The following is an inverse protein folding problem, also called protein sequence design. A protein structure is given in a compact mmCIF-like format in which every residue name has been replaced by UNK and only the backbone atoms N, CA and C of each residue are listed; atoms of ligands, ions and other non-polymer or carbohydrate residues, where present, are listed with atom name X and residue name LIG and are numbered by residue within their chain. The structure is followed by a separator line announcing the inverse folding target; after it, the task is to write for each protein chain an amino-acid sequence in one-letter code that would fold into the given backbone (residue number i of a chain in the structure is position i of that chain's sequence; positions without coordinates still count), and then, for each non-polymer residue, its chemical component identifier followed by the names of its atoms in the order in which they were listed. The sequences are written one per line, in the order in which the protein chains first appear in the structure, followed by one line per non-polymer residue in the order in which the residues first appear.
data_IF_019702965901
#
_entry.id   IF_019702965901
#
_cell.length_a   1.000
_cell.length_b   1.000
_cell.length_c   1.000
_cell.angle_alpha   90.00
_cell.angle_beta   90.00
_cell.angle_gamma   90.00
#
_symmetry.space_group_name_H-M   'P 1'
#
loop_
_entity.id
_entity.type
_entity.pdbx_description
1 polymer ?
#
# COMPACT_ATOMS: atom_id res chain seq x y z
N UNK A 1 -16.75 -4.33 -16.92
CA UNK A 1 -15.61 -4.14 -15.42
C UNK A 1 -14.19 -3.51 -16.40
N UNK A 2 -13.39 -2.35 -16.25
CA UNK A 2 -12.47 -1.96 -17.25
C UNK A 2 -10.87 -3.17 -16.90
N UNK A 3 -10.08 -2.70 -18.12
CA UNK A 3 -8.98 -3.49 -17.81
C UNK A 3 -7.91 -2.35 -16.93
N UNK A 4 -7.43 -3.64 -16.01
CA UNK A 4 -6.48 -2.59 -14.85
C UNK A 4 -5.69 -3.57 -14.94
N UNK A 5 -4.22 -3.05 -14.92
CA UNK A 5 -2.39 -3.25 -14.39
C UNK A 5 -2.07 -2.70 -13.15
N UNK A 6 -1.79 -3.56 -12.59
CA UNK A 6 -1.53 -3.64 -10.81
C UNK A 6 0.10 -3.24 -11.57
N UNK A 7 0.49 -2.41 -10.88
CA UNK A 7 1.38 -2.03 -11.42
C UNK A 7 2.73 -2.57 -9.48
N UNK A 8 3.39 -2.99 -9.78
CA UNK A 8 4.68 -3.43 -8.48
C UNK A 8 6.21 -3.15 -8.54
N UNK A 9 6.55 -2.02 -8.36
CA UNK A 9 8.08 -2.18 -7.72
C UNK A 9 9.03 -2.54 -6.40
N UNK A 10 9.79 -3.35 -6.85
CA UNK A 10 10.31 -4.05 -5.48
C UNK A 10 11.74 -4.07 -6.09
N UNK A 11 12.64 -4.03 -4.86
CA UNK A 11 13.95 -3.95 -4.74
C UNK A 11 14.86 -4.65 -3.59
N UNK A 12 15.70 -5.85 -3.75
CA UNK A 12 16.14 -6.64 -2.86
C UNK A 12 14.97 -7.35 -1.87
N UNK A 13 13.88 -7.72 -2.41
CA UNK A 13 12.61 -7.94 -1.37
C UNK A 13 12.01 -9.35 -2.12
N UNK A 14 12.23 -10.28 -2.59
CA UNK A 14 12.05 -11.64 -3.26
C UNK A 14 10.80 -12.40 -2.60
N UNK A 15 11.10 -12.48 -1.14
CA UNK A 15 9.97 -12.84 -0.34
C UNK A 15 8.43 -12.18 -0.13
N UNK A 16 9.04 -11.08 0.02
CA UNK A 16 7.57 -9.73 0.00
C UNK A 16 6.74 -9.55 -1.35
N UNK A 17 7.87 -9.70 -2.27
CA UNK A 17 7.07 -9.36 -3.85
C UNK A 17 6.21 -10.76 -4.02
N UNK A 18 7.06 -12.07 -3.79
CA UNK A 18 6.23 -13.38 -3.78
C UNK A 18 4.89 -13.35 -3.06
N UNK A 19 5.02 -13.06 -1.88
CA UNK A 19 4.15 -12.97 -1.39
C UNK A 19 2.45 -12.19 -1.33
N UNK A 20 3.36 -10.96 -1.90
CA UNK A 20 2.30 -10.03 -3.09
C UNK A 20 1.40 -10.24 -3.87
N UNK A 21 2.76 -10.88 -4.64
CA UNK A 21 1.89 -11.70 -6.08
C UNK A 21 1.23 -13.11 -5.48
N UNK A 22 1.15 -14.00 -4.59
CA UNK A 22 0.35 -15.06 -4.04
C UNK A 22 -1.18 -13.99 -3.55
N UNK A 23 -0.98 -12.84 -3.12
CA UNK A 23 -2.27 -12.59 -2.23
C UNK A 23 -2.72 -11.56 -3.79
N UNK A 24 -2.30 -10.97 -4.85
CA UNK A 24 -3.04 -10.67 -5.88
C UNK A 24 -3.97 -11.64 -6.64
N UNK A 25 -3.41 -12.95 -6.68
CA UNK A 25 -3.81 -14.33 -7.41
C UNK A 25 -5.28 -14.37 -6.53
N UNK A 26 -5.35 -13.47 -5.67
CA UNK A 26 -6.93 -14.13 -4.97
C UNK A 26 -7.91 -12.85 -5.06
N UNK A 27 -7.52 -11.97 -6.06
CA UNK A 27 -8.50 -11.19 -6.09
C UNK A 27 -9.36 -11.74 -6.88
N UNK A 28 -10.70 -10.66 -6.29
CA UNK A 28 -12.09 -11.18 -7.28
C UNK A 28 -12.29 -9.83 -8.18
N UNK A 29 -11.61 -10.03 -8.75
CA UNK A 29 -11.36 -9.33 -10.22
C UNK A 29 -11.64 -10.25 -11.68
N UNK A 30 -12.34 -10.13 -12.11
CA UNK A 30 -12.66 -10.77 -13.89
C UNK A 30 -11.09 -10.56 -14.35
N UNK A 31 -10.77 -9.49 -14.69
CA UNK A 31 -9.77 -9.71 -15.38
C UNK A 31 -8.56 -8.26 -15.44
N UNK A 32 -7.18 -8.76 -15.26
CA UNK A 32 -6.03 -7.45 -14.70
C UNK A 32 -4.86 -8.13 -15.32
N UNK A 33 -4.35 -7.38 -15.70
CA UNK A 33 -2.60 -7.94 -15.47
C UNK A 33 -1.89 -7.20 -14.56
N UNK A 34 -0.66 -7.96 -14.67
CA UNK A 34 0.50 -7.34 -13.33
C UNK A 34 2.17 -7.16 -13.82
N UNK A 35 2.16 -6.00 -13.95
CA UNK A 35 3.85 -5.83 -14.14
C UNK A 35 4.60 -5.63 -13.19
N UNK A 36 5.87 -6.22 -13.21
CA UNK A 36 6.84 -6.05 -11.69
C UNK A 36 7.73 -5.64 -12.66
N UNK A 37 8.19 -4.24 -11.57
CA UNK A 37 9.51 -3.52 -12.22
C UNK A 37 10.65 -3.76 -10.88
N UNK A 38 11.37 -3.99 -11.29
CA UNK A 38 12.53 -4.99 -10.34
C UNK A 38 13.95 -4.72 -10.24
N UNK A 39 14.78 -4.89 -9.21
CA UNK A 39 16.50 -5.08 -9.43
C UNK A 39 16.13 -6.53 -10.08
N UNK A 40 17.46 -6.70 -11.35
CA UNK A 40 17.65 -8.24 -11.98
C UNK A 40 17.80 -9.32 -11.17
N UNK A 41 18.21 -9.27 -9.74
CA UNK A 41 18.62 -10.29 -8.75
C UNK A 41 17.39 -10.58 -8.55
N UNK A 42 16.32 -9.77 -8.32
CA UNK A 42 14.62 -9.94 -7.85
C UNK A 42 14.13 -10.45 -8.83
N UNK A 43 14.09 -10.21 -10.16
CA UNK A 43 13.69 -10.84 -11.13
C UNK A 43 13.97 -12.21 -11.09
N UNK A 44 14.94 -12.73 -11.05
CA UNK A 44 15.61 -13.70 -11.64
C UNK A 44 14.78 -14.73 -10.24
N UNK A 45 15.10 -14.30 -9.93
CA UNK A 45 14.04 -15.01 -8.02
C UNK A 45 12.94 -15.12 -8.55
N UNK A 46 12.14 -14.73 -9.38
CA UNK A 46 10.68 -14.97 -9.51
C UNK A 46 10.60 -16.26 -11.29
N UNK A 47 11.34 -15.98 -12.04
CA UNK A 47 11.43 -16.88 -13.16
C UNK A 47 11.10 -18.31 -12.58
N UNK A 48 10.71 -19.03 -13.32
CA UNK A 48 9.70 -20.44 -13.09
C UNK A 48 9.04 -20.74 -11.62
N UNK A 49 8.54 -19.67 -11.33
CA UNK A 49 7.57 -19.05 -10.25
C UNK A 49 6.01 -19.34 -10.86
N UNK A 50 4.95 -20.58 -10.35
CA UNK A 50 3.83 -20.28 -11.23
C UNK A 50 2.76 -19.08 -10.86
N UNK A 51 3.11 -18.04 -9.40
CA UNK A 51 2.69 -16.97 -9.91
C UNK A 51 3.11 -15.83 -10.68
N UNK A 52 4.43 -16.31 -11.43
CA UNK A 52 5.05 -15.21 -12.19
C UNK A 52 4.39 -15.40 -13.75
N UNK A 53 3.68 -16.89 -13.86
CA UNK A 53 3.37 -16.97 -15.12
C UNK A 53 2.23 -16.00 -15.89
N UNK A 54 2.79 -15.08 -16.96
CA UNK A 54 1.41 -13.68 -17.71
C UNK A 54 1.88 -12.32 -16.68
N UNK A 55 2.99 -12.63 -15.77
CA UNK A 55 3.42 -11.01 -15.42
C UNK A 55 4.32 -10.18 -16.68
N UNK A 56 4.43 -9.23 -16.85
CA UNK A 56 5.09 -8.25 -17.52
C UNK A 56 6.06 -8.01 -16.43
N UNK A 57 7.08 -8.08 -17.15
CA UNK A 57 8.41 -7.68 -16.06
C UNK A 57 9.53 -6.71 -16.35
N UNK A 58 10.40 -5.89 -15.74
CA UNK A 58 11.17 -5.00 -16.53
C UNK A 58 12.35 -4.36 -15.63
N UNK A 59 13.75 -4.45 -15.59
CA UNK A 59 14.58 -4.61 -14.06
C UNK A 59 14.93 -2.78 -14.44
N UNK A 60 14.65 -2.62 -13.10
CA UNK A 60 15.49 -1.12 -12.51
C UNK A 60 16.60 -1.16 -11.60
N UNK A 61 18.03 -1.49 -11.48
CA UNK A 61 18.91 -1.56 -10.81
C UNK A 61 18.74 -0.26 -10.12
N UNK A 62 18.62 0.71 -10.66
CA UNK A 62 18.29 2.31 -9.99
C UNK A 62 17.82 2.69 -8.78
N UNK A 63 18.05 2.64 -7.70
CA UNK A 63 17.32 3.29 -6.18
C UNK A 63 16.70 4.03 -6.44
N UNK A 64 15.55 4.49 -7.78
CA UNK A 64 14.57 5.46 -8.18
C UNK A 64 13.11 4.46 -7.74
N UNK A 65 12.32 5.12 -6.83
CA UNK A 65 10.58 4.42 -7.51
C UNK A 65 10.11 5.55 -8.33
N UNK A 66 10.25 6.79 -8.47
CA UNK A 66 9.25 7.29 -8.98
C UNK A 66 9.87 6.73 -10.84
N UNK A 67 11.41 6.53 -10.99
CA UNK A 67 12.02 6.25 -12.38
C UNK A 67 10.74 4.37 -12.50
N UNK A 68 11.45 3.12 -11.35
CA UNK A 68 10.54 2.29 -11.31
C UNK A 68 9.05 2.10 -11.73
N UNK A 69 8.44 3.24 -11.27
CA UNK A 69 6.61 3.26 -11.21
C UNK A 69 6.57 3.83 -12.73
N UNK A 70 7.19 4.76 -13.42
CA UNK A 70 7.28 5.36 -14.46
C UNK A 70 7.33 4.38 -15.84
N UNK A 71 8.81 3.23 -15.70
CA UNK A 71 9.06 2.24 -16.48
C UNK A 71 7.52 0.93 -16.17
N UNK A 72 6.72 1.07 -14.88
CA UNK A 72 5.86 -0.17 -14.92
C UNK A 72 4.75 0.92 -15.80
N UNK A 73 4.41 2.04 -15.40
CA UNK A 73 3.08 2.91 -16.36
C UNK A 73 3.89 2.58 -17.94
N UNK A 74 5.07 2.80 -18.08
CA UNK A 74 4.99 2.46 -19.67
C UNK A 74 4.93 1.06 -20.64
N UNK A 75 4.84 0.18 -19.29
CA UNK A 75 4.60 -1.73 -19.71
C UNK A 75 2.71 -1.93 -19.56
N UNK A 76 2.34 -0.77 -18.76
CA UNK A 76 0.92 -0.95 -18.33
C UNK A 76 -0.21 -0.51 -19.39
N UNK A 77 -0.76 -1.49 -19.93
CA UNK A 77 -2.03 -1.37 -20.86
C UNK A 77 -3.42 -1.04 -20.34
N UNK A 78 -4.01 -1.08 -19.09
CA UNK A 78 -4.98 -1.01 -18.58
C UNK A 78 -5.63 0.26 -18.82
N UNK A 79 -6.79 0.24 -18.79
CA UNK A 79 -7.32 1.59 -19.16
C UNK A 79 -6.67 2.70 -17.30
N UNK A 80 -7.08 1.66 -16.18
CA UNK A 80 -6.84 1.88 -14.86
C UNK A 80 -5.33 1.69 -14.92
N UNK A 81 -4.63 2.54 -13.95
CA UNK A 81 -3.48 1.76 -13.74
C UNK A 81 -3.09 2.07 -11.70
N UNK A 82 -3.04 0.99 -10.99
CA UNK A 82 -3.19 0.49 -9.71
C UNK A 82 -1.78 0.19 -9.00
N UNK A 83 -1.28 1.19 -8.36
CA UNK A 83 -0.14 0.38 -7.64
C UNK A 83 -0.04 0.00 -5.88
N UNK A 84 0.99 -1.08 -5.86
CA UNK A 84 0.84 -1.68 -5.03
C UNK A 84 2.08 -1.69 -4.66
N UNK A 85 2.47 -1.66 -3.15
CA UNK A 85 4.13 -1.69 -2.56
C UNK A 85 4.29 -3.54 -2.50
N UNK A 86 5.54 -4.34 -2.87
CA UNK A 86 5.56 -5.61 -2.70
C UNK A 86 5.55 -5.85 -1.13
N UNK A 87 5.41 -5.07 -0.52
CA UNK A 87 5.28 -5.60 1.21
C UNK A 87 4.01 -5.06 2.00
N UNK A 88 2.92 -5.40 0.82
CA UNK A 88 1.29 -4.94 0.54
C UNK A 88 0.58 -6.62 0.52
N UNK A 89 0.04 -6.46 1.20
CA UNK A 89 -1.31 -8.04 0.70
C UNK A 89 -2.64 -7.05 0.55
N UNK A 90 -3.26 -7.20 -1.13
CA UNK A 90 -4.61 -6.90 -0.83
C UNK A 90 -5.40 -7.83 -0.18
N UNK A 91 -6.90 -7.49 0.02
CA UNK A 91 -8.04 -7.91 0.40
C UNK A 91 -8.25 -8.22 -0.46
N UNK A 92 -9.15 -9.59 -0.94
CA UNK A 92 -9.59 -10.13 -1.84
C UNK A 92 -10.94 -9.00 -2.75
N UNK A 93 -11.40 -8.26 -2.44
CA UNK A 93 -11.97 -7.51 -2.64
C UNK A 93 -11.49 -6.00 -3.30
N UNK A 94 -10.22 -5.78 -2.90
CA UNK A 94 -9.53 -4.53 -3.02
C UNK A 94 -9.49 -4.00 -4.44
N UNK A 95 -9.39 -4.28 -5.38
CA UNK A 95 -9.15 -4.23 -7.04
C UNK A 95 -10.98 -3.74 -7.75
N UNK A 96 -11.97 -5.18 -7.21
CA UNK A 96 -13.34 -5.00 -7.37
C UNK A 96 -13.69 -3.09 -7.00
N UNK A 97 -13.14 -2.56 -5.55
CA UNK A 97 -13.59 -1.35 -5.22
C UNK A 97 -12.97 -0.31 -5.63
N UNK A 98 -11.90 -0.48 -5.66
CA UNK A 98 -10.89 0.60 -6.16
C UNK A 98 -10.72 0.96 -7.67
N UNK A 99 -11.58 0.05 -8.69
CA UNK A 99 -11.31 0.19 -10.37
C UNK A 99 -12.98 0.80 -10.09
N UNK A 100 -13.84 0.59 -9.21
CA UNK A 100 -15.44 0.85 -9.33
C UNK A 100 -15.45 2.79 -9.87
N UNK A 101 -14.64 3.29 -8.58
CA UNK A 101 -15.00 4.55 -9.04
C UNK A 101 -14.55 5.69 -10.38
N UNK A 102 -13.78 4.55 -11.18
CA UNK A 102 -13.46 4.97 -12.41
C UNK A 102 -14.74 4.97 -13.31
N UNK A 103 -15.92 4.73 -12.92
CA UNK A 103 -17.07 4.87 -13.84
C UNK A 103 -17.62 6.19 -14.08
N UNK A 104 -17.05 6.80 -12.92
CA UNK A 104 -17.41 8.18 -12.60
C UNK A 104 -16.16 8.86 -13.47
N UNK A 105 -16.22 9.60 -14.98
CA UNK A 105 -15.48 10.34 -15.75
C UNK A 105 -14.94 11.23 -15.21
N UNK A 106 -14.94 12.03 -14.11
CA UNK A 106 -14.52 12.98 -13.38
C UNK A 106 -13.51 12.43 -12.30
N UNK A 107 -13.68 11.59 -11.95
CA UNK A 107 -12.51 10.38 -11.10
C UNK A 107 -11.33 10.17 -12.26
N UNK A 108 -10.19 10.96 -11.54
CA UNK A 108 -8.72 10.97 -11.68
C UNK A 108 -7.90 9.99 -11.22
N UNK A 109 -8.19 9.64 -10.08
CA UNK A 109 -7.21 9.22 -8.95
C UNK A 109 -8.36 8.46 -7.83
N UNK A 110 -7.92 7.25 -7.64
CA UNK A 110 -8.54 6.82 -6.93
C UNK A 110 -7.46 6.19 -5.18
N UNK A 111 -8.14 6.54 -3.72
CA UNK A 111 -6.87 5.98 -3.09
C UNK A 111 -7.76 4.84 -1.67
N UNK A 112 -7.07 3.73 -1.76
CA UNK A 112 -8.00 2.62 -0.55
C UNK A 112 -7.27 3.00 0.85
N UNK A 113 -8.43 2.40 1.52
CA UNK A 113 -7.62 2.28 3.14
C UNK A 113 -6.35 1.29 3.58
N UNK A 114 -4.89 1.84 4.48
CA UNK A 114 -4.35 0.67 4.54
C UNK A 114 -4.18 0.52 5.94
N UNK A 115 -4.36 -1.18 6.64
CA UNK A 115 -4.33 -1.83 7.56
C UNK A 115 -2.79 -1.61 7.79
N UNK A 116 -2.55 -1.71 9.05
CA UNK A 116 -1.28 -1.93 9.49
C UNK A 116 -0.56 -3.44 9.60
N UNK A 117 0.63 -3.77 10.06
CA UNK A 117 1.22 -5.28 10.45
C UNK A 117 0.29 -6.11 11.49
N UNK A 118 -0.98 -5.60 12.11
CA UNK A 118 -2.02 -6.22 13.09
C UNK A 118 -3.07 -6.97 12.41
N UNK A 119 -3.31 -6.13 11.18
CA UNK A 119 -4.33 -6.69 10.51
C UNK A 119 -5.66 -6.36 10.55
N UNK A 120 -5.69 -5.21 11.78
CA UNK A 120 -6.84 -4.54 12.30
C UNK A 120 -6.41 -2.82 12.47
N UNK A 121 -5.30 -2.39 13.21
CA UNK A 121 -5.11 -1.11 12.84
C UNK A 121 -5.01 -0.16 11.62
N UNK A 122 -5.64 0.83 11.53
CA UNK A 122 -5.22 1.60 10.32
C UNK A 122 -3.67 2.40 10.66
N UNK A 123 -3.67 1.72 9.35
CA UNK A 123 -2.14 2.72 9.45
C UNK A 123 -2.33 4.29 8.54
N UNK A 124 -4.09 3.92 7.42
CA UNK A 124 -4.13 5.20 6.44
C UNK A 124 -5.84 4.99 6.34
N UNK A 125 -6.32 5.96 6.46
CA UNK A 125 -7.45 6.38 5.66
C UNK A 125 -8.17 7.61 5.24
N UNK A 126 -6.63 8.48 4.79
CA UNK A 126 -6.75 9.37 4.21
C UNK A 126 -6.59 10.70 4.61
N UNK A 127 -6.27 11.81 3.98
CA UNK A 127 -6.06 13.15 4.60
C UNK A 127 -5.79 14.12 3.30
N UNK A 128 -6.33 15.35 4.07
CA UNK A 128 -5.43 16.59 2.84
C UNK A 128 -4.13 16.37 2.99
N UNK A 129 -3.44 16.65 1.76
CA UNK A 129 -1.95 17.62 2.05
C UNK A 129 -1.55 19.06 1.28
N UNK A 130 -0.61 19.62 2.24
CA UNK A 130 -0.87 21.21 1.02
C UNK A 130 0.85 20.79 0.36
N UNK A 131 1.24 22.21 -0.13
CA UNK A 131 2.20 22.20 -0.69
C UNK A 131 3.50 22.27 -0.03
N UNK A 132 3.24 22.68 1.25
CA UNK A 132 4.46 21.94 2.10
C UNK A 132 4.24 21.10 2.73
N UNK A 133 3.89 20.02 2.06
CA UNK A 133 3.42 18.32 2.66
C UNK A 133 3.11 18.60 4.06
N UNK A 134 2.35 19.01 4.34
CA UNK A 134 1.55 19.19 5.91
C UNK A 134 0.32 17.93 5.49
N UNK A 135 -0.11 17.06 6.07
CA UNK A 135 -1.44 16.26 6.40
C UNK A 135 -2.29 17.28 6.88
N UNK A 136 -3.15 17.09 7.04
CA UNK A 136 -4.73 17.74 7.26
C UNK A 136 -5.86 17.04 7.72
N UNK A 137 -6.63 16.78 8.62
CA UNK A 137 -7.44 15.77 8.76
C UNK A 137 -8.66 15.57 7.46
N UNK A 138 -9.37 14.46 6.95
CA UNK A 138 -9.90 14.38 6.37
C UNK A 138 -11.01 13.39 7.05
N UNK A 139 -11.85 13.48 7.82
CA UNK A 139 -12.65 12.91 8.45
C UNK A 139 -13.62 12.38 7.24
N UNK A 140 -13.68 10.60 7.23
CA UNK A 140 -14.69 10.63 6.61
C UNK A 140 -15.82 9.38 7.31
N UNK A 141 -17.06 9.04 6.87
CA UNK A 141 -17.10 8.26 7.98
C UNK A 141 -18.21 7.20 6.93
N UNK A 142 -18.22 5.94 7.04
CA UNK A 142 -18.94 4.79 6.73
C UNK A 142 -17.63 4.22 5.84
N UNK A 143 -18.30 3.28 4.91
CA UNK A 143 -17.43 2.52 3.64
C UNK A 143 -17.80 2.99 2.53
N UNK A 144 -18.59 3.61 2.09
CA UNK A 144 -18.74 4.42 0.57
C UNK A 144 -17.49 5.27 0.16
N UNK A 145 -17.54 4.94 -1.04
CA UNK A 145 -16.38 5.84 -1.81
C UNK A 145 -16.83 7.43 -1.77
N UNK A 146 -15.59 8.08 -1.80
CA UNK A 146 -15.89 9.40 -1.67
C UNK A 146 -15.39 10.47 -2.77
N UNK A 147 -15.96 11.14 -3.68
CA UNK A 147 -15.23 11.91 -4.74
C UNK A 147 -15.01 13.02 -4.48
N UNK A 148 -13.66 13.27 -4.05
CA UNK A 148 -13.36 14.64 -3.36
C UNK A 148 -12.95 15.58 -4.29
N UNK A 149 -13.15 16.81 -4.61
CA UNK A 149 -12.61 18.20 -5.68
C UNK A 149 -11.72 18.97 -4.69
N UNK A 150 -10.54 18.72 -4.71
CA UNK A 150 -9.16 19.33 -4.05
C UNK A 150 -9.45 20.88 -4.55
N UNK A 151 -9.59 21.70 -3.52
CA UNK A 151 -9.21 22.94 -4.23
C UNK A 151 -7.96 23.59 -4.20
N UNK A 152 -7.70 24.91 -4.40
CA UNK A 152 -6.22 25.34 -5.03
C UNK A 152 -5.14 25.18 -3.16
N UNK A 153 -4.25 24.68 -3.81
CA UNK A 153 -3.13 24.71 -2.86
C UNK A 153 -2.95 23.32 -1.75
N UNK A 154 -4.20 22.11 -1.81
CA UNK A 154 -4.02 21.27 -1.70
C UNK A 154 -4.49 19.90 -2.30
N UNK A 155 -4.53 18.73 -2.15
CA UNK A 155 -4.94 17.54 -2.84
C UNK A 155 -5.30 16.62 -1.70
N UNK A 156 -5.81 15.65 -2.33
CA UNK A 156 -6.23 14.62 -1.13
C UNK A 156 -4.91 13.34 -1.41
N UNK A 157 -4.67 13.53 -0.10
CA UNK A 157 -3.55 12.47 -0.45
C UNK A 157 -3.95 10.95 -0.53
N UNK A 158 -3.38 10.41 -1.79
CA UNK A 158 -2.93 9.03 -1.47
C UNK A 158 -2.24 8.41 -1.22
N UNK A 159 -2.15 6.91 -0.55
CA UNK A 159 -0.56 6.12 0.23
C UNK A 159 -0.11 5.57 -1.32
N UNK A 160 0.97 5.62 -1.63
CA UNK A 160 2.11 5.06 -2.34
C UNK A 160 1.75 3.65 -2.58
N UNK A 161 1.38 3.21 -1.76
CA UNK A 161 1.09 1.61 -1.95
C UNK A 161 -0.42 1.06 -1.58
N UNK A 162 -1.30 2.06 -2.22
CA UNK A 162 -2.66 2.03 -2.22
C UNK A 162 -3.15 2.86 -3.08
N UNK A 163 -2.86 2.91 -4.49
CA UNK A 163 -3.36 4.15 -4.78
C UNK A 163 -3.81 3.61 -6.49
N UNK A 164 -4.81 4.13 -7.08
CA UNK A 164 -4.84 4.25 -8.38
C UNK A 164 -4.87 5.55 -9.28
N UNK A 165 -4.70 5.61 -10.73
CA UNK A 165 -4.90 6.25 -11.36
C UNK A 165 -5.90 5.61 -13.32
N UNK A 166 -6.35 6.96 -13.70
CA UNK A 166 -6.62 6.75 -15.14
C UNK A 166 -5.42 6.78 -15.74
N UNK A 167 -5.66 5.75 -16.21
CA UNK A 167 -3.80 5.98 -17.78
C UNK A 167 -3.71 6.97 -17.72
N UNK A 168 -4.29 7.57 -19.02
CA UNK A 168 -4.14 8.94 -19.77
C UNK A 168 -3.66 9.85 -18.84
N UNK A 169 -5.05 10.08 -17.58
CA UNK A 169 -4.29 10.85 -16.96
C UNK A 169 -2.98 11.09 -16.84
N UNK A 170 -2.75 9.89 -16.01
CA UNK A 170 -1.41 10.36 -15.36
C UNK A 170 -0.20 10.20 -16.31
N UNK A 171 -0.42 9.65 -17.44
CA UNK A 171 0.79 9.65 -18.44
C UNK A 171 0.55 11.01 -19.26
N UNK A 172 -0.42 11.90 -19.37
CA UNK A 172 -0.61 12.80 -19.76
C UNK A 172 0.02 14.51 -18.86
N UNK A 173 0.61 13.74 -17.73
CA UNK A 173 0.79 14.31 -16.51
C UNK A 173 2.48 14.38 -16.16
N UNK A 174 2.77 13.61 -17.45
CA UNK A 174 4.24 12.80 -17.22
C UNK A 174 4.56 11.61 -15.99
N UNK A 175 3.36 11.24 -15.28
CA UNK A 175 3.94 10.02 -14.33
C UNK A 175 4.25 9.93 -12.91
N UNK A 176 5.41 10.22 -12.65
CA UNK A 176 5.99 10.34 -11.31
C UNK A 176 7.58 11.27 -11.44
N UNK A 177 7.78 11.83 -10.98
CA UNK A 177 8.96 12.88 -10.87
C UNK A 177 10.38 11.91 -10.62
N UNK A 178 11.03 11.33 -11.55
CA UNK A 178 12.23 11.14 -11.06
C UNK A 178 13.16 12.16 -10.61
N UNK A 179 12.82 13.05 -9.59
CA UNK A 179 13.55 14.03 -8.65
C UNK A 179 13.23 13.52 -7.23
N UNK A 180 12.18 13.08 -7.37
CA UNK A 180 11.61 11.94 -5.93
C UNK A 180 11.99 10.25 -5.87
N UNK A 181 13.40 10.57 -5.81
CA UNK A 181 14.03 9.13 -5.72
C UNK A 181 13.33 8.36 -4.41
N UNK A 182 12.79 8.73 -3.49
CA UNK A 182 11.97 8.01 -2.34
C UNK A 182 11.37 9.34 -1.43
N UNK A 183 9.80 8.97 -1.12
CA UNK A 183 9.20 9.92 -0.53
C UNK A 183 8.79 10.72 -1.33
N UNK A 184 7.61 11.16 -0.89
CA UNK A 184 6.59 12.27 -1.44
C UNK A 184 5.97 12.40 -2.73
N UNK A 185 6.34 11.47 -3.76
CA UNK A 185 6.89 11.25 -4.78
C UNK A 185 4.70 11.05 -5.55
N UNK A 186 4.46 10.22 -4.72
CA UNK A 186 2.72 10.49 -5.10
C UNK A 186 2.28 11.45 -4.60
N UNK A 187 2.72 12.16 -3.44
CA UNK A 187 2.17 13.42 -3.16
C UNK A 187 2.70 14.54 -4.08
N UNK A 188 3.51 14.51 -5.03
CA UNK A 188 3.46 15.23 -6.09
C UNK A 188 2.31 15.11 -6.59
N UNK A 189 2.25 13.92 -7.45
CA UNK A 189 1.41 13.03 -8.30
C UNK A 189 -0.26 13.99 -7.75
N UNK A 190 0.01 13.24 -6.22
CA UNK A 190 -1.51 14.14 -6.13
C UNK A 190 -2.26 15.57 -6.09
N UNK A 191 -0.87 16.84 -5.64
CA UNK A 191 -0.71 17.92 -5.95
C UNK A 191 -1.12 18.55 -7.35
N UNK A 192 -0.27 17.90 -8.25
CA UNK A 192 -0.27 17.99 -9.48
C UNK A 192 -1.89 17.80 -10.67
N UNK A 193 -2.23 17.29 -10.12
CA UNK A 193 -3.86 16.42 -10.40
C UNK A 193 -4.94 17.13 -9.62
N UNK A 194 -4.51 18.00 -8.36
CA UNK A 194 -5.64 19.00 -8.01
C UNK A 194 -5.29 20.16 -8.79
N UNK A 195 -4.21 20.43 -8.88
CA UNK A 195 -4.21 21.83 -9.75
C UNK A 195 -5.05 21.74 -11.29
N UNK A 196 -5.04 20.57 -12.07
CA UNK A 196 -5.22 20.50 -12.93
C UNK A 196 -7.03 20.35 -12.96
N UNK A 197 -7.60 20.38 -11.57
CA UNK A 197 -9.10 20.22 -11.19
C UNK A 197 -9.33 19.32 -10.93
N UNK A 198 -8.81 17.99 -11.20
CA UNK A 198 -8.80 16.87 -11.23
C UNK A 198 -9.62 16.00 -10.16
N UNK A 199 -10.51 15.16 -9.99
CA UNK A 199 -11.23 14.75 -8.73
C UNK A 199 -9.96 13.51 -8.59
N UNK A 200 -10.47 13.31 -7.03
CA UNK A 200 -9.81 12.07 -6.22
C UNK A 200 -10.68 11.38 -5.48
N UNK A 201 -10.96 10.24 -5.63
CA UNK A 201 -12.06 8.86 -5.27
C UNK A 201 -11.29 8.22 -3.56
N UNK A 202 -11.46 8.90 -2.43
CA UNK A 202 -11.39 7.72 -1.66
C UNK A 202 -12.10 6.59 -0.25
N UNK A 203 -11.65 5.44 -1.55
CA UNK A 203 -12.45 3.86 -1.29
C UNK A 203 -12.22 3.04 -0.28
N UNK A 204 -12.58 3.25 0.88
CA UNK A 204 -12.55 2.53 1.86
C UNK A 204 -12.43 0.85 2.05
N UNK A 205 -13.20 0.29 0.95
CA UNK A 205 -13.68 -0.71 1.08
C UNK A 205 -11.88 -1.81 0.05
N UNK A 206 -11.41 -0.44 -0.47
CA UNK A 206 -10.68 -0.93 -0.98
C UNK A 206 -9.39 -0.54 -0.69
N UNK A 207 -9.09 -2.32 0.41
CA UNK A 207 -8.13 -2.11 1.28
C UNK A 207 -6.93 -2.91 1.24
N UNK A 208 -5.97 -2.16 1.73
CA UNK A 208 -4.17 -3.48 1.94
C UNK A 208 -3.82 -3.46 3.24
N UNK A 209 -2.91 -4.61 3.81
CA UNK A 209 -2.70 -4.88 4.49
C UNK A 209 -1.07 -4.96 4.51
N UNK A 210 -0.31 -3.27 5.07
CA UNK A 210 0.84 -3.03 4.78
C UNK A 210 1.51 -2.88 5.60
N UNK A 211 2.99 -4.30 6.10
CA UNK A 211 3.93 -4.27 7.28
C UNK A 211 4.77 -4.29 6.55
N UNK A 212 5.23 -2.89 7.28
CA UNK A 212 6.78 -2.15 7.05
C UNK A 212 7.68 -3.34 6.86
N UNK A 213 8.16 -3.63 6.10
CA UNK A 213 9.35 -5.04 5.76
C UNK A 213 11.24 -4.50 6.01
N UNK A 214 11.90 -4.81 6.54
CA UNK A 214 13.07 -4.14 6.47
C UNK A 214 13.62 -3.72 4.72
N UNK A 215 14.55 -2.84 4.71
CA UNK A 215 15.26 -2.62 3.23
C UNK A 215 16.16 -1.77 3.44
N UNK A 216 17.18 -1.75 2.82
CA UNK A 216 18.26 -0.60 2.54
C UNK A 216 17.86 0.88 3.36
N UNK A 217 17.10 1.26 3.49
CA UNK A 217 16.26 2.05 4.15
C UNK A 217 15.90 2.11 5.92
N UNK A 218 15.96 1.06 6.18
CA UNK A 218 14.72 0.94 7.23
C UNK A 218 15.43 -0.32 7.55
N UNK A 219 15.32 -0.83 9.32
CA UNK A 219 15.48 -1.98 9.82
C UNK A 219 14.17 -2.66 9.90
N UNK A 220 14.09 -3.61 10.61
CA UNK A 220 12.68 -4.19 10.69
C UNK A 220 11.85 -3.77 11.71
N UNK A 221 12.90 -3.19 13.10
CA UNK A 221 12.20 -2.53 14.12
C UNK A 221 12.08 -0.98 13.41
N UNK A 222 11.66 -0.70 12.46
CA UNK A 222 11.61 0.39 11.92
C UNK A 222 12.30 1.94 11.94
N UNK A 223 13.78 1.44 12.70
CA UNK A 223 14.71 2.50 12.91
C UNK A 223 15.27 2.64 11.34
N UNK A 224 15.04 4.04 10.65
CA UNK A 224 15.71 4.16 9.47
C UNK A 224 17.28 4.19 9.66
N UNK A 225 17.75 3.52 8.29
CA UNK A 225 19.35 3.31 8.20
C UNK A 225 19.61 4.41 7.24
N UNK A 226 18.72 5.73 6.85
CA UNK A 226 19.88 6.37 6.31
C UNK A 226 18.22 7.57 5.70
N UNK A 227 18.90 8.44 6.10
CA UNK A 227 17.95 10.06 5.82
C UNK A 227 17.96 10.81 4.57
N UNK A 228 19.20 10.61 4.11
CA UNK A 228 19.51 11.36 2.61
C UNK A 228 18.27 11.73 1.87
N UNK A 229 17.73 10.45 1.27
CA UNK A 229 16.83 10.55 0.13
C UNK A 229 15.27 11.03 0.75
N UNK A 230 15.20 11.24 1.63
CA UNK A 230 13.49 11.88 2.45
C UNK A 230 14.36 12.87 2.39
N UNK A 231 15.31 13.83 2.87
CA UNK A 231 15.63 15.24 3.54
C UNK A 231 15.94 15.64 1.62
N UNK A 232 16.36 14.89 0.28
CA UNK A 232 16.28 15.24 -1.16
C UNK A 232 14.66 15.32 -1.13
N UNK A 233 14.32 14.37 -1.16
CA UNK A 233 12.92 14.58 -2.43
C UNK A 233 11.84 15.44 -1.65
N UNK A 234 12.07 15.66 0.29
CA UNK A 234 11.20 16.87 0.81
C UNK A 234 11.56 17.94 -0.07
N UNK A 235 13.04 18.08 -0.05
CA UNK A 235 13.75 19.73 -0.24
C UNK A 235 13.46 20.13 -1.64
N UNK A 236 13.43 18.96 -3.09
CA UNK A 236 12.60 18.95 -4.16
C UNK A 236 11.29 19.34 -4.14
N UNK A 237 10.42 18.72 -3.22
CA UNK A 237 8.92 18.60 -3.34
C UNK A 237 8.73 20.34 -2.73
N UNK A 238 9.36 20.75 -1.70
CA UNK A 238 9.19 22.14 -1.34
C UNK A 238 9.49 23.27 -2.21
N UNK A 239 10.46 23.34 -3.19
CA UNK A 239 10.70 23.62 -4.52
C UNK A 239 9.41 23.93 -5.41
N UNK A 240 8.63 22.56 -5.76
CA UNK A 240 7.42 22.43 -6.73
C UNK A 240 6.26 23.22 -6.34
N UNK A 241 6.48 23.02 -4.59
CA UNK A 241 4.81 23.13 -4.22
C UNK A 241 4.69 24.01 -3.51
N UNK A 242 5.15 24.21 -2.52
CA UNK A 242 5.25 25.20 -1.00
C UNK A 242 5.72 26.73 -1.53
N UNK A 243 4.87 27.58 -1.39
CA UNK A 243 5.23 29.08 -1.63
C UNK A 243 6.57 29.37 -0.90
N UNK A 244 7.56 29.87 -1.51
CA UNK A 244 9.06 30.84 -1.26
C UNK A 244 9.25 30.76 0.36
N UNK A 245 8.33 32.01 0.32
CA UNK A 245 7.97 32.68 1.78
C UNK A 245 7.87 31.34 3.06
N UNK A 246 7.44 30.13 2.71
CA UNK A 246 7.15 29.35 3.42
C UNK A 246 7.73 28.07 3.27
N UNK A 247 8.84 27.92 2.42
CA UNK A 247 9.86 26.96 2.55
C UNK A 247 10.76 26.43 3.71
N UNK A 248 11.75 27.55 4.09
CA UNK A 248 11.82 27.83 5.25
C UNK A 248 11.45 27.41 6.61
N UNK A 249 10.27 27.31 7.09
CA UNK A 249 9.35 27.09 7.86
C UNK A 249 9.15 25.80 7.94
N UNK A 250 8.67 25.26 6.56
CA UNK A 250 8.20 23.71 6.04
C UNK A 250 9.73 22.75 6.58
N UNK A 251 10.65 23.26 5.61
CA UNK A 251 11.73 22.34 6.25
C UNK A 251 12.17 21.91 7.57
N UNK A 252 12.28 23.08 8.41
CA UNK A 252 12.55 23.19 9.53
C UNK A 252 11.44 22.52 10.60
N UNK A 253 10.52 22.28 10.25
CA UNK A 253 9.21 21.53 10.79
C UNK A 253 9.21 20.25 10.20
N UNK A 254 9.84 19.44 9.78
CA UNK A 254 9.67 18.58 8.98
C UNK A 254 11.07 18.02 9.42
N UNK A 255 12.42 18.72 9.67
CA UNK A 255 13.52 18.47 10.49
C UNK A 255 12.84 18.20 11.73
N UNK A 256 12.72 18.75 12.30
CA UNK A 256 11.91 18.54 13.65
C UNK A 256 11.21 17.60 14.00
N UNK A 257 10.26 16.82 12.84
CA UNK A 257 9.54 15.95 12.93
C UNK A 257 10.62 14.66 12.94
N UNK A 258 11.73 14.47 12.04
CA UNK A 258 12.97 13.29 12.12
C UNK A 258 13.22 13.36 13.43
N UNK A 259 13.95 14.72 13.96
CA UNK A 259 14.23 14.64 15.13
C UNK A 259 13.48 13.52 16.24
N UNK A 260 12.19 14.64 16.33
CA UNK A 260 11.44 13.81 17.33
C UNK A 260 11.31 12.27 16.94
N UNK A 261 11.25 11.84 16.06
CA UNK A 261 11.28 10.19 15.80
C UNK A 261 12.47 9.77 15.86
N UNK A 262 13.40 9.94 15.69
CA UNK A 262 14.57 9.30 16.11
C UNK A 262 14.82 9.26 17.39
N UNK A 263 14.83 10.38 18.16
CA UNK A 263 14.41 10.33 19.32
C UNK A 263 13.94 9.21 20.58
N UNK A 264 12.12 9.02 20.01
CA UNK A 264 11.36 8.61 20.24
C UNK A 264 12.40 6.49 19.85
N UNK A 265 12.99 6.57 18.94
CA UNK A 265 13.67 5.34 18.76
C UNK A 265 14.75 5.82 19.38
N UNK A 266 15.46 6.34 20.10
CA UNK A 266 16.61 6.38 21.06
C UNK A 266 15.98 6.19 22.71
N UNK A 267 15.33 6.35 23.01
CA UNK A 267 14.32 6.61 24.40
C UNK A 267 13.71 5.46 24.27
N UNK A 268 13.73 4.83 23.02
CA UNK A 268 13.36 3.06 23.16
C UNK A 268 14.26 2.18 23.55
N UNK A 269 15.31 2.20 23.56
CA UNK A 269 16.82 2.25 23.18
C UNK A 269 17.41 1.20 21.70
N UNK A 270 16.61 1.58 20.46
CA UNK A 270 16.71 0.93 19.49
C UNK A 270 18.06 2.10 18.79
N UNK A 271 18.51 2.93 19.43
CA UNK A 271 19.50 3.78 18.74
C UNK A 271 20.30 4.61 19.68
N UNK A 272 21.74 5.00 19.60
CA UNK A 272 22.29 5.75 20.04
C UNK A 272 22.59 7.17 20.12
N UNK A 273 23.45 7.90 21.10
CA UNK A 273 23.03 9.68 20.36
C UNK A 273 23.61 9.99 19.43
N UNK A 274 24.51 9.05 18.95
CA UNK A 274 25.33 9.01 17.80
C UNK A 274 25.01 9.04 16.96
N UNK A 275 24.34 8.08 16.51
CA UNK A 275 23.84 7.58 15.41
C UNK A 275 22.30 8.27 14.85
N UNK A 276 21.34 8.69 15.67
CA UNK A 276 20.89 10.34 16.10
C UNK A 276 21.47 11.28 15.38
N UNK A 277 22.79 11.67 15.44
CA UNK A 277 23.66 12.79 14.83
C UNK A 277 23.60 12.43 13.41
N UNK A 278 24.22 11.63 13.83
CA UNK A 278 24.20 10.77 11.95
C UNK A 278 23.53 11.18 10.96
N UNK A 279 21.80 10.24 11.19
CA UNK A 279 20.95 10.12 10.71
C UNK A 279 20.37 12.08 10.50
N UNK A 280 20.28 12.59 11.26
CA UNK A 280 20.34 14.00 11.10
C UNK A 280 21.32 14.84 10.41
N UNK A 281 22.92 14.14 10.33
CA UNK A 281 23.33 15.20 9.15
C UNK A 281 22.89 14.79 7.60
N UNK A 282 22.46 13.31 7.72
CA UNK A 282 22.42 12.61 6.57
C UNK A 282 21.13 13.51 5.82
N UNK A 283 19.79 13.72 6.56
CA UNK A 283 19.23 14.38 6.51
C UNK A 283 19.11 15.93 5.53
N UNK A 284 19.90 16.67 6.34
CA UNK A 284 20.85 17.96 5.80
C UNK A 284 21.89 17.74 4.55
N UNK A 285 22.24 16.74 4.65
CA UNK A 285 23.02 16.85 3.15
C UNK A 285 22.08 16.57 1.89
N UNK A 286 21.15 15.73 2.84
CA UNK A 286 19.60 15.20 1.88
C UNK A 286 19.17 16.41 1.10
N UNK A 287 19.09 17.28 2.34
CA UNK A 287 18.13 18.99 1.95
C UNK A 287 19.19 19.75 0.86
N UNK A 288 20.40 19.65 1.12
CA UNK A 288 21.31 20.73 0.29
C UNK A 288 21.16 19.95 -1.51
N UNK A 289 21.42 18.87 -1.23
CA UNK A 289 21.27 17.89 -3.21
C UNK A 289 19.86 18.01 -2.95
N UNK A 290 18.59 17.85 -2.58
CA UNK A 290 17.11 18.26 -3.09
C UNK A 290 17.01 19.52 -3.49
N UNK A 291 17.70 20.75 -3.39
CA UNK A 291 17.53 21.73 -3.58
C UNK A 291 18.25 21.84 -5.34
N UNK A 292 19.08 21.07 -5.49
CA UNK A 292 19.63 21.65 -6.66
C UNK A 292 18.69 20.13 -7.65
N UNK A 293 18.15 19.38 -7.05
CA UNK A 293 17.38 18.34 -7.55
C UNK A 293 15.69 19.01 -8.14
N UNK A 294 16.24 20.40 -8.69
CA UNK A 294 14.73 21.14 -8.81
C UNK A 294 13.76 20.11 -9.71
N UNK A 295 12.75 20.01 -9.74
CA UNK A 295 11.87 18.93 -10.43
C UNK A 295 11.02 19.44 -11.74
N UNK A 296 11.72 19.55 -12.77
CA UNK A 296 11.34 20.10 -13.69
C UNK A 296 10.57 19.93 -14.94
N UNK A 297 9.83 20.09 -15.92
CA UNK A 297 8.76 19.49 -17.02
C UNK A 297 9.03 18.22 -16.92
N UNK A 298 7.75 17.40 -16.97
CA UNK A 298 7.70 15.80 -17.30
C UNK A 298 6.60 15.71 -18.28
N UNK A 299 7.57 15.81 -19.71
CA UNK A 299 6.60 15.23 -21.02
C UNK A 299 6.24 13.59 -20.49
N UNK A 300 4.64 14.11 -21.43
CA UNK A 300 3.71 12.99 -21.46
C UNK A 300 4.45 11.52 -21.61
N UNK A 301 4.20 10.78 -20.58
CA UNK A 301 4.76 9.28 -20.98
C UNK A 301 3.75 8.45 -22.01
N UNK A 302 4.60 8.05 -23.06
CA UNK A 302 4.17 7.17 -24.25
C UNK A 302 2.54 5.82 -23.73
N UNK A 303 2.20 5.96 -24.65
CA UNK A 303 1.32 4.78 -24.90
C UNK A 303 1.85 3.78 -24.21
N UNK A 304 0.98 2.20 -23.71
CA UNK A 304 2.02 1.28 -23.43
C UNK A 304 2.98 0.08 -24.66
N UNK A 305 4.26 0.17 -24.55
CA UNK A 305 4.97 -0.70 -25.20
C UNK A 305 4.60 -1.49 -25.46
N UNK A 306 3.69 -2.56 -24.85
CA UNK A 306 2.86 -3.97 -24.65
C UNK A 306 1.57 -3.64 -24.87
N UNK A 307 1.04 -4.75 -25.73
CA UNK A 307 -0.46 -5.18 -25.28
C UNK A 307 -1.02 -5.49 -24.09
N UNK A 308 -2.04 -5.51 -23.45
CA UNK A 308 -2.37 -5.81 -22.44
C UNK A 308 -2.69 -7.39 -22.25
N UNK A 309 -1.90 -7.68 -21.32
CA UNK A 309 -2.03 -9.19 -21.19
C UNK A 309 -2.53 -9.78 -19.83
N UNK A 310 -3.86 -10.32 -19.75
CA UNK A 310 -4.47 -10.52 -18.90
C UNK A 310 -3.78 -11.67 -17.91
N UNK A 311 -3.88 -11.65 -16.87
CA UNK A 311 -3.59 -13.03 -16.30
C UNK A 311 -4.56 -13.85 -15.83
N UNK A 312 -3.22 -15.57 -16.56
CA UNK A 312 -4.63 -16.51 -16.93
C UNK A 312 -5.53 -16.56 -16.06
N UNK A 313 -6.66 -17.01 -16.33
CA UNK A 313 -8.13 -16.75 -15.81
C UNK A 313 -7.94 -18.08 -14.76
N UNK A 314 -8.46 -17.86 -13.55
CA UNK A 314 -8.61 -19.30 -12.36
C UNK A 314 -10.40 -19.68 -12.34
N UNK A 315 -9.90 -20.87 -11.56
CA UNK A 315 -10.88 -21.62 -11.24
C UNK A 315 -11.68 -20.49 -10.12
N UNK A 316 -13.33 -20.66 -10.67
CA UNK A 316 -14.19 -20.00 -9.46
C UNK A 316 -13.64 -19.67 -7.96
N UNK A 317 -13.02 -18.33 -7.53
CA UNK A 317 -12.23 -18.01 -6.01
C UNK A 317 -13.34 -18.32 -5.22
N UNK A 318 -14.04 -19.04 -4.82
CA UNK A 318 -14.42 -19.49 -3.55
C UNK A 318 -14.39 -18.89 -2.34
N UNK A 319 -14.47 -18.41 -1.51
CA UNK A 319 -14.11 -17.96 0.40
C UNK A 319 -14.45 -19.37 0.95
N UNK A 320 -13.27 -19.88 1.17
CA UNK A 320 -13.37 -20.86 2.23
C UNK A 320 -13.25 -20.38 3.58
N UNK A 321 -13.81 -20.85 4.73
CA UNK A 321 -14.04 -20.32 6.41
C UNK A 321 -13.96 -21.40 7.46
N UNK A 322 -12.46 -21.56 7.79
CA UNK A 322 -12.69 -22.48 9.03
C UNK A 322 -12.20 -21.69 10.06
N UNK A 323 -14.02 -22.06 11.34
CA UNK A 323 -13.45 -21.23 12.85
C UNK A 323 -13.39 -22.76 13.67
N UNK A 324 -11.75 -22.51 14.82
CA UNK A 324 -12.06 -23.01 15.53
C UNK A 324 -11.11 -22.90 16.89
N UNK A 325 -11.22 -23.73 17.99
CA UNK A 325 -9.93 -23.68 18.97
C UNK A 325 -8.56 -23.70 19.32
N UNK A 326 -7.64 -22.75 19.38
CA UNK A 326 -6.60 -23.01 19.33
C UNK A 326 -5.80 -24.39 19.95
N UNK A 327 -5.94 -25.26 20.34
CA UNK A 327 -5.41 -26.45 20.30
C UNK A 327 -5.95 -27.35 19.06
N UNK A 328 -6.95 -26.62 18.17
CA UNK A 328 -7.27 -27.51 16.86
C UNK A 328 -6.86 -26.39 16.00
N UNK A 329 -5.36 -25.84 16.17
CA UNK A 329 -4.27 -24.84 14.86
C UNK A 329 -3.70 -25.84 14.12
N UNK A 330 -3.30 -26.58 14.26
CA UNK A 330 -2.25 -27.46 13.49
C UNK A 330 -3.08 -27.91 12.51
N UNK A 331 -4.68 -28.64 12.64
CA UNK A 331 -5.62 -29.22 11.78
C UNK A 331 -5.98 -28.15 10.75
N UNK A 332 -6.98 -26.81 11.41
CA UNK A 332 -6.93 -25.60 11.00
C UNK A 332 -6.04 -24.90 10.13
N UNK A 333 -5.47 -24.94 10.43
CA UNK A 333 -3.68 -24.40 9.19
C UNK A 333 -3.93 -25.08 8.18
N UNK A 334 -3.49 -26.80 8.41
CA UNK A 334 -3.86 -27.84 7.29
C UNK A 334 -4.75 -27.86 6.31
N UNK A 335 -6.07 -27.44 6.79
CA UNK A 335 -7.26 -27.42 5.83
C UNK A 335 -7.01 -25.88 5.35
N UNK A 336 -6.21 -24.63 5.64
CA UNK A 336 -6.64 -23.51 5.19
C UNK A 336 -6.02 -23.32 4.14
N UNK A 337 -4.09 -23.99 4.06
CA UNK A 337 -3.78 -23.58 3.71
C UNK A 337 -3.51 -25.03 1.97
N UNK A 338 -4.23 -26.33 2.98
CA UNK A 338 -4.73 -27.02 1.74
C UNK A 338 -5.97 -26.63 0.44
N UNK A 339 -6.42 -25.53 1.37
CA UNK A 339 -7.67 -24.77 0.68
C UNK A 339 -7.32 -23.88 -0.22
N UNK A 340 -6.23 -23.34 0.01
CA UNK A 340 -5.51 -22.10 -0.79
C UNK A 340 -4.62 -22.70 -1.63
N UNK A 341 -4.33 -24.08 -1.75
CA UNK A 341 -3.32 -24.43 -2.68
C UNK A 341 -4.42 -24.83 -4.19
N UNK A 342 -5.58 -25.08 -3.63
CA UNK A 342 -6.41 -25.54 -4.60
C UNK A 342 -7.25 -24.29 -5.24
N UNK A 343 -6.76 -23.14 -4.89
CA UNK A 343 -7.36 -22.10 -5.29
C UNK A 343 -8.39 -21.23 -4.42
N UNK A 344 -9.03 -21.63 -3.62
CA UNK A 344 -9.29 -20.85 -2.66
C UNK A 344 -9.19 -19.59 -1.78
N UNK A 345 -9.69 -18.65 -1.88
CA UNK A 345 -9.74 -17.60 -0.96
C UNK A 345 -9.82 -17.98 0.70
N UNK A 346 -9.04 -18.42 1.08
CA UNK A 346 -8.99 -19.21 2.71
C UNK A 346 -8.44 -18.33 3.71
N UNK A 347 -10.06 -18.57 4.70
CA UNK A 347 -9.31 -18.00 5.41
C UNK A 347 -9.58 -18.34 7.53
N UNK A 348 -8.64 -18.94 7.90
CA UNK A 348 -8.70 -19.78 9.42
C UNK A 348 -8.82 -18.78 10.24
N UNK A 349 -10.25 -18.87 11.25
CA UNK A 349 -10.06 -18.25 12.92
C UNK A 349 -9.74 -19.07 13.66
N UNK A 350 -8.86 -18.71 14.57
CA UNK A 350 -8.13 -19.07 15.53
C UNK A 350 -8.25 -18.80 17.08
N UNK A 351 -8.98 -19.12 17.89
CA UNK A 351 -9.24 -18.37 19.07
C UNK A 351 -8.92 -19.21 20.46
N UNK A 352 -8.12 -18.60 21.42
CA UNK A 352 -7.70 -19.29 22.60
C UNK A 352 -8.62 -18.48 24.18
N UNK A 353 -8.65 -19.02 25.10
CA UNK A 353 -9.65 -18.61 26.00
C UNK A 353 -8.80 -17.77 26.97
N UNK A 354 -8.97 -16.60 26.19
CA UNK A 354 -8.06 -15.38 26.94
C UNK A 354 -8.94 -14.02 26.34
N UNK A 355 -8.02 -13.18 26.72
CA UNK A 355 -8.59 -11.73 25.84
C UNK A 355 -7.48 -11.32 25.37
N UNK A 356 -6.94 -12.32 24.45
CA UNK A 356 -5.67 -11.35 24.28
C UNK A 356 -6.69 -10.70 22.51
N UNK A 357 -5.78 -9.60 21.58
CA UNK A 357 -5.87 -9.18 20.79
C UNK A 357 -6.32 -9.71 19.70
N UNK A 358 -7.12 -9.77 18.85
CA UNK A 358 -6.92 -10.11 17.53
C UNK A 358 -6.02 -9.89 16.80
N UNK A 359 -5.20 -10.20 15.71
CA UNK A 359 -4.81 -10.31 14.89
C UNK A 359 -4.88 -10.71 13.64
N UNK A 360 -4.55 -10.39 12.51
CA UNK A 360 -5.05 -10.77 11.04
C UNK A 360 -3.67 -10.39 10.53
N UNK A 361 -3.56 -12.14 9.49
CA UNK A 361 -2.26 -12.12 8.77
C UNK A 361 -2.57 -12.73 7.51
N UNK A 362 -1.67 -12.50 6.54
CA UNK A 362 -1.66 -13.43 5.35
C UNK A 362 -0.32 -14.20 5.42
N UNK A 363 -0.53 -15.65 5.26
CA UNK A 363 0.24 -16.43 5.66
C UNK A 363 1.17 -16.63 4.45
N UNK A 364 2.70 -17.18 4.66
CA UNK A 364 3.13 -17.53 3.12
C UNK A 364 2.88 -19.28 2.77
N UNK A 365 1.90 -19.38 3.33
CA UNK A 365 0.70 -20.53 2.56
C UNK A 365 0.13 -20.06 1.94
N UNK A 366 -0.23 -19.16 2.09
CA UNK A 366 -1.22 -17.96 1.14
C UNK A 366 -2.65 -18.16 1.48
N UNK A 367 -3.13 -18.27 2.68
CA UNK A 367 -4.49 -18.44 3.20
C UNK A 367 -4.20 -17.19 4.37
N UNK A 368 -5.65 -16.55 4.91
CA UNK A 368 -5.50 -15.43 6.06
C UNK A 368 -5.63 -16.23 7.15
N UNK A 369 -4.98 -15.66 8.26
CA UNK A 369 -5.40 -16.54 9.68
C UNK A 369 -5.73 -15.27 10.62
N UNK A 370 -6.78 -15.30 11.37
CA UNK A 370 -7.39 -14.62 12.11
C UNK A 370 -7.18 -14.85 13.49
N UNK A 371 -6.15 -14.60 14.29
CA UNK A 371 -5.79 -15.38 15.63
C UNK A 371 -5.84 -14.18 16.94
N UNK A 372 -6.55 -14.76 18.26
CA UNK A 372 -6.65 -13.96 19.75
C UNK A 372 -7.46 -15.15 20.46
N UNK A 373 -7.71 -14.01 21.38
CA UNK A 373 -8.62 -14.10 22.65
C UNK A 373 -9.95 -14.65 22.09
N UNK A 374 -10.77 -15.41 22.28
CA UNK A 374 -11.75 -15.77 22.06
C UNK A 374 -12.84 -14.27 22.99
N UNK A 375 -12.22 -13.63 24.19
CA UNK A 375 -12.90 -12.56 24.86
C UNK A 375 -12.33 -11.60 24.71
N UNK A 376 -11.18 -11.38 23.83
CA UNK A 376 -10.59 -10.46 23.80
C UNK A 376 -11.09 -9.59 22.29
N UNK A 377 -10.99 -8.49 22.14
CA UNK A 377 -11.51 -6.94 21.22
C UNK A 377 -10.59 -8.11 19.71
N UNK A 378 -11.86 -7.60 19.00
CA UNK A 378 -11.23 -7.86 17.95
C UNK A 378 -10.23 -6.42 16.84
N UNK A 379 -11.79 -5.51 17.12
CA UNK A 379 -11.53 -3.81 16.59
C UNK A 379 -10.60 -3.31 18.04
N UNK A 380 -10.70 -1.82 17.83
CA UNK A 380 -10.23 -1.28 18.85
C UNK A 380 -10.85 -0.35 20.09
N UNK A 381 -11.67 -0.39 19.20
CA UNK A 381 -12.68 0.44 19.70
C UNK A 381 -13.89 -0.69 20.72
N UNK A 382 -13.31 -1.57 20.46
CA UNK A 382 -14.38 -3.15 21.75
C UNK A 382 -13.88 -3.00 23.13
N UNK A 383 -14.71 -3.54 23.70
CA UNK A 383 -14.17 -3.86 25.20
C UNK A 383 -13.25 -4.70 25.34
N UNK A 384 -12.33 -4.42 26.35
CA UNK A 384 -11.03 -5.09 26.56
C UNK A 384 -11.45 -6.57 26.84
N UNK A 385 -12.72 -7.27 27.38
CA UNK A 385 -13.39 -8.08 27.65
C UNK A 385 -14.89 -8.00 27.23
N UNK A 386 -15.41 -9.73 26.56
CA UNK A 386 -16.35 -9.54 26.37
C UNK A 386 -16.99 -11.38 26.21
N UNK A 387 -17.71 -11.55 26.93
CA UNK A 387 -17.46 -12.91 27.44
C UNK A 387 -18.84 -13.40 26.47
N UNK A 388 -18.30 -14.25 25.81
CA UNK A 388 -19.15 -14.76 24.78
C UNK A 388 -18.79 -16.43 24.26
N UNK A 389 -19.69 -16.66 23.52
CA UNK A 389 -19.33 -18.39 22.73
C UNK A 389 -18.60 -18.00 21.69
N UNK A 390 -17.75 -19.62 22.00
CA UNK A 390 -16.34 -19.53 20.67
C UNK A 390 -17.41 -19.33 19.01
N UNK A 391 -18.97 -19.80 18.74
CA UNK A 391 -19.36 -19.57 17.68
C UNK A 391 -19.75 -17.95 17.68
N UNK A 392 -20.10 -17.32 18.91
CA UNK A 392 -20.58 -16.14 18.40
C UNK A 392 -19.36 -15.07 18.27
N UNK A 393 -18.10 -15.72 18.36
CA UNK A 393 -16.94 -15.00 18.21
C UNK A 393 -16.54 -15.48 16.63
N UNK A 394 -16.73 -16.37 16.27
CA UNK A 394 -16.90 -16.82 14.43
C UNK A 394 -17.72 -15.98 13.49
N UNK A 395 -18.48 -15.84 14.22
CA UNK A 395 -19.85 -15.22 13.55
C UNK A 395 -19.59 -13.60 13.35
N UNK A 396 -18.93 -13.35 14.46
CA UNK A 396 -18.80 -11.95 14.67
C UNK A 396 -17.13 -11.34 13.73
N UNK A 397 -16.09 -12.13 13.75
CA UNK A 397 -15.40 -12.17 13.06
C UNK A 397 -15.53 -12.22 10.98
N UNK A 398 -16.52 -13.28 11.03
CA UNK A 398 -16.84 -13.56 9.91
C UNK A 398 -18.09 -12.33 9.35
N UNK A 399 -18.74 -11.80 9.90
CA UNK A 399 -19.44 -10.64 9.60
C UNK A 399 -18.60 -9.68 9.64
N UNK A 400 -17.23 -9.22 9.93
CA UNK A 400 -16.27 -8.08 10.08
C UNK A 400 -15.89 -8.24 9.16
N UNK A 401 -15.20 -9.44 8.45
CA UNK A 401 -14.75 -9.29 6.94
C UNK A 401 -15.74 -9.33 5.86
N UNK A 402 -16.89 -9.96 6.06
CA UNK A 402 -17.63 -10.17 4.85
C UNK A 402 -17.25 -9.61 3.30
N UNK A 403 -17.50 -8.39 3.66
CA UNK A 403 -17.00 -7.14 2.64
C UNK A 403 -16.03 -7.92 2.05
N UNK A 404 -14.61 -7.61 2.82
CA UNK A 404 -13.34 -7.43 1.87
C UNK A 404 -13.12 -9.01 1.68
N UNK A 405 -13.66 -9.86 1.86
CA UNK A 405 -13.81 -11.01 1.42
C UNK A 405 -14.28 -11.75 0.32
N UNK A 406 -15.57 -10.85 0.14
CA UNK A 406 -16.29 -11.23 -1.41
C UNK A 406 -17.48 -12.39 -0.69
N UNK A 407 -17.73 -12.63 0.69
CA UNK A 407 -18.69 -13.44 1.37
C UNK A 407 -20.02 -13.27 1.05
N UNK A 408 -20.77 -14.05 -0.22
CA UNK A 408 -21.95 -13.54 -0.50
C UNK A 408 -22.73 -14.30 0.68
N UNK A 409 -24.07 -13.96 1.47
CA UNK A 409 -24.81 -14.26 2.40
C UNK A 409 -24.93 -15.90 2.27
N UNK A 410 -24.43 -16.26 3.82
CA UNK A 410 -24.71 -18.08 3.93
C UNK A 410 -23.74 -18.99 3.68
N UNK A 411 -22.77 -18.92 4.97
CA UNK A 411 -22.31 -19.77 4.80
C UNK A 411 -21.86 -20.63 5.80
#
# INVERSE_FOLDING_TARGET
MRPVSVIIVSHGREAALKRCLKALRQLLYPTFEVVVVADRPTLAALQGLPQAMGIKTAPCDAQNISLARNIGLGLAAGEVVAFIDDDAVPEPTWLTHLAAVFDDAEVAAAGGYVRGRNGISWQWRGAWVDGCGVRHALPLEGERPTVLHPGPGRAVKTEGTNMAFRREVIAGIGGFDPAFRFFLDETDVNLRLARAGLATALVPLAQVHHGFAASARRRADRVPRDLFEIGASHAAFLLRHCPDAKRGGAQARFAGEQRRRLLRHMVAGRLEPRDVRHLLARLEAGFAVGAARAPGALPALPHASEPFAPLPPRPALRPKLTCGRWWHRARLRRQAAHDAAAGHVSTALIFSLTTAYCHVRFTPAGYWEHSGGQFGKSERDEPLFTLRRLRRKCDAEIARIRRERGLTGES
#
